data_IF_617462459628
#
_entry.id   IF_617462459628
#
_cell.length_a   1.000
_cell.length_b   1.000
_cell.length_c   1.000
_cell.angle_alpha   90.00
_cell.angle_beta   90.00
_cell.angle_gamma   90.00
#
_symmetry.space_group_name_H-M   'P 1'
#
loop_
_entity.id
_entity.type
_entity.pdbx_description
1 polymer ?
#
# COMPACT_ATOMS: atom_id res chain seq x y z
N UNK A 1 -9.53 26.61 -3.06
CA UNK A 1 -9.31 25.06 -4.33
C UNK A 1 -9.32 24.18 -4.86
N UNK A 2 -7.99 23.53 -5.55
CA UNK A 2 -8.15 23.26 -6.70
C UNK A 2 -8.09 21.55 -6.30
N UNK A 3 -8.54 20.68 -7.62
CA UNK A 3 -8.46 18.85 -7.12
C UNK A 3 -7.75 18.67 -8.15
N UNK A 4 -6.84 17.83 -8.28
CA UNK A 4 -6.05 17.07 -9.35
C UNK A 4 -6.31 15.74 -9.19
N UNK A 5 -6.14 15.03 -10.04
CA UNK A 5 -5.99 13.90 -9.89
C UNK A 5 -4.45 13.36 -9.08
N UNK A 6 -4.72 12.02 -8.53
CA UNK A 6 -3.27 11.29 -8.09
C UNK A 6 -3.08 10.62 -8.68
N UNK A 7 -2.42 10.58 -9.51
CA UNK A 7 -1.77 9.48 -10.46
C UNK A 7 -0.28 10.59 -11.23
N UNK A 8 0.47 9.44 -11.65
CA UNK A 8 1.25 10.19 -12.58
C UNK A 8 1.68 10.03 -13.68
N UNK A 9 0.64 9.27 -14.17
CA UNK A 9 0.54 9.49 -15.49
C UNK A 9 -0.66 10.17 -16.18
N UNK A 10 -2.03 10.55 -15.40
CA UNK A 10 -3.03 10.98 -15.96
C UNK A 10 -3.89 9.87 -16.21
N UNK A 11 -3.80 8.78 -15.45
CA UNK A 11 -4.78 7.73 -16.07
C UNK A 11 -5.37 7.32 -14.61
N UNK A 12 -6.41 7.40 -13.96
CA UNK A 12 -7.16 7.23 -12.33
C UNK A 12 -7.55 5.93 -12.71
N UNK A 13 -7.24 4.89 -13.29
CA UNK A 13 -8.10 3.60 -13.92
C UNK A 13 -6.27 2.62 -13.51
N UNK A 14 -5.81 2.84 -13.38
CA UNK A 14 -4.73 1.74 -13.33
C UNK A 14 -4.32 1.86 -11.77
N UNK A 15 -4.64 0.38 -11.17
CA UNK A 15 -3.70 0.50 -9.73
C UNK A 15 -2.13 0.56 -9.60
N UNK A 16 -1.90 1.04 -8.57
CA UNK A 16 -0.43 1.89 -8.07
C UNK A 16 -0.36 3.30 -8.74
N UNK A 17 -0.75 3.87 -9.23
CA UNK A 17 -0.65 5.43 -9.53
C UNK A 17 -0.89 6.06 -8.66
N UNK A 18 -1.73 5.89 -7.92
CA UNK A 18 -1.95 6.62 -6.59
C UNK A 18 -1.24 6.79 -5.42
N UNK A 19 -0.21 7.92 -5.45
CA UNK A 19 0.62 8.39 -4.35
C UNK A 19 0.59 9.57 -3.02
N UNK A 20 1.08 8.77 -2.05
CA UNK A 20 1.10 10.56 -1.17
C UNK A 20 1.33 11.70 -1.36
N UNK A 21 1.06 12.22 -0.95
CA UNK A 21 0.78 13.34 -0.99
C UNK A 21 1.91 14.16 -0.86
N UNK A 22 2.88 13.77 0.13
CA UNK A 22 4.66 13.76 -0.42
C UNK A 22 5.12 13.87 -1.61
N UNK A 23 4.77 12.70 -2.11
CA UNK A 23 5.48 12.21 -3.68
C UNK A 23 4.76 12.98 -4.61
N UNK A 24 3.50 13.33 -4.67
CA UNK A 24 3.02 13.63 -5.50
C UNK A 24 3.05 15.11 -5.94
N UNK A 25 3.58 15.64 -4.82
CA UNK A 25 4.06 16.94 -4.81
C UNK A 25 5.63 17.45 -5.68
N UNK A 26 6.64 16.32 -5.20
CA UNK A 26 7.85 16.21 -5.53
C UNK A 26 7.83 16.13 -7.60
N UNK A 27 6.38 15.23 -7.59
CA UNK A 27 6.46 14.90 -9.12
C UNK A 27 6.15 15.84 -10.08
N UNK A 28 4.54 16.55 -9.07
CA UNK A 28 3.73 17.17 -10.04
C UNK A 28 4.27 18.69 -9.69
N UNK A 29 5.08 19.19 -8.63
CA UNK A 29 6.15 20.37 -8.98
C UNK A 29 7.52 20.72 -9.05
N UNK A 30 7.73 22.21 -9.87
CA UNK A 30 9.10 21.81 -10.03
C UNK A 30 10.01 22.33 -8.74
N UNK A 31 9.75 22.24 -7.52
CA UNK A 31 10.19 22.66 -5.91
C UNK A 31 10.73 21.52 -5.29
N UNK A 32 11.60 20.38 -5.53
CA UNK A 32 11.87 19.42 -4.71
C UNK A 32 12.58 19.49 -3.39
N UNK A 33 13.13 21.11 -2.98
CA UNK A 33 12.85 21.47 -1.53
C UNK A 33 12.40 22.32 -0.76
N UNK A 34 10.99 22.34 -0.80
CA UNK A 34 10.45 23.33 -0.10
C UNK A 34 10.17 21.71 1.10
N UNK A 35 10.69 22.28 2.36
CA UNK A 35 10.08 21.98 3.74
C UNK A 35 9.10 21.63 3.91
N UNK A 36 8.78 20.50 3.59
CA UNK A 36 6.70 19.96 4.04
C UNK A 36 7.01 19.92 5.34
N UNK A 37 5.95 20.14 5.42
CA UNK A 37 5.20 18.97 6.87
C UNK A 37 4.10 18.60 6.86
N UNK A 38 4.29 17.49 7.48
CA UNK A 38 3.02 16.17 7.54
C UNK A 38 2.22 16.84 8.65
N UNK A 39 1.09 16.55 7.96
CA UNK A 39 -0.22 16.77 8.82
C UNK A 39 -1.24 15.96 8.27
N UNK A 40 -2.86 16.18 9.11
CA UNK A 40 -3.92 15.28 8.41
C UNK A 40 -4.94 16.84 8.25
N UNK A 41 -5.92 16.55 7.51
CA UNK A 41 -6.96 17.34 7.04
C UNK A 41 -8.52 16.48 7.00
N UNK A 42 -9.40 16.19 8.10
CA UNK A 42 -10.26 15.94 8.20
C UNK A 42 -9.76 14.05 8.23
N UNK A 43 -8.61 13.85 8.59
CA UNK A 43 -8.20 12.30 9.33
C UNK A 43 -7.25 11.62 7.98
N UNK A 44 -7.25 12.79 6.97
CA UNK A 44 -6.57 12.00 5.30
C UNK A 44 -5.39 12.77 5.77
N UNK A 45 -4.60 11.97 4.85
CA UNK A 45 -2.76 12.20 5.05
C UNK A 45 -2.79 13.42 3.50
N UNK A 46 -1.93 14.91 4.43
CA UNK A 46 -1.60 15.76 3.84
C UNK A 46 0.00 16.36 4.26
N UNK A 47 0.37 17.30 3.19
CA UNK A 47 1.67 17.70 3.49
C UNK A 47 1.11 19.72 3.34
N UNK A 48 2.12 20.48 4.35
CA UNK A 48 2.10 21.66 3.58
C UNK A 48 3.66 22.34 3.41
N UNK A 49 3.51 22.67 2.47
CA UNK A 49 4.53 23.74 1.63
C UNK A 49 4.63 24.81 1.32
N UNK A 50 4.80 25.79 2.25
CA UNK A 50 4.90 27.23 2.56
C UNK A 50 3.24 27.73 3.06
N UNK A 51 2.64 28.21 1.80
CA UNK A 51 1.44 28.53 1.51
C UNK A 51 -0.08 27.35 1.16
N UNK A 52 0.43 26.43 0.96
CA UNK A 52 0.15 25.41 0.21
C UNK A 52 -0.05 24.26 1.03
N UNK A 53 -1.70 23.83 0.95
CA UNK A 53 -1.43 22.35 1.71
C UNK A 53 -2.32 21.62 0.79
N UNK A 54 -1.35 20.24 0.38
CA UNK A 54 -1.97 19.21 -0.19
C UNK A 54 -2.81 17.74 0.17
N UNK A 55 -3.69 18.03 0.16
CA UNK A 55 -4.32 16.47 1.14
C UNK A 55 -4.65 15.42 -0.22
N UNK A 56 -4.52 14.68 0.15
CA UNK A 56 -4.82 12.93 -0.55
C UNK A 56 -6.34 12.33 -0.11
N UNK A 57 -7.38 12.76 -0.53
CA UNK A 57 -8.73 12.32 -0.34
C UNK A 57 -9.49 11.80 -1.33
N UNK A 58 -9.88 10.10 -1.01
CA UNK A 58 -10.47 9.53 -2.01
C UNK A 58 -12.20 10.24 -2.32
N UNK A 59 -12.13 10.09 -3.50
CA UNK A 59 -13.79 10.40 -4.20
C UNK A 59 -13.98 9.72 -3.90
N UNK A 60 -15.70 9.41 -3.75
CA UNK A 60 -16.25 8.52 -3.79
C UNK A 60 -17.68 8.84 -4.73
N UNK A 61 -17.76 7.94 -5.53
CA UNK A 61 -18.42 8.12 -6.67
C UNK A 61 -20.26 7.82 -6.20
N UNK A 62 -21.15 8.31 -6.90
CA UNK A 62 -22.42 8.22 -6.26
C UNK A 62 -23.24 6.74 -7.16
N UNK A 63 -22.16 5.47 -7.15
CA UNK A 63 -22.96 4.31 -7.90
C UNK A 63 -21.83 3.54 -7.54
N UNK A 64 -21.63 2.52 -8.58
CA UNK A 64 -20.60 1.42 -8.69
C UNK A 64 -19.14 1.72 -9.61
N UNK A 65 -18.82 3.16 -9.18
CA UNK A 65 -17.60 3.87 -9.66
C UNK A 65 -16.57 3.26 -9.22
N UNK A 66 -15.22 3.74 -9.59
CA UNK A 66 -14.49 3.26 -9.34
C UNK A 66 -13.71 4.39 -7.97
N UNK A 67 -13.40 4.07 -7.10
CA UNK A 67 -12.74 4.72 -5.98
C UNK A 67 -11.28 5.26 -6.02
N UNK A 68 -11.40 6.64 -6.14
CA UNK A 68 -10.26 7.10 -6.88
C UNK A 68 -9.81 8.75 -5.58
N UNK A 69 -8.18 8.36 -5.22
CA UNK A 69 -7.80 9.41 -4.81
C UNK A 69 -7.45 10.52 -5.46
N UNK A 70 -7.32 11.51 -4.89
CA UNK A 70 -7.63 13.39 -5.50
C UNK A 70 -6.82 13.77 -4.36
N UNK A 71 -5.52 15.15 -5.21
CA UNK A 71 -5.07 15.87 -4.54
C UNK A 71 -5.75 17.63 -4.70
N UNK A 72 -6.22 17.60 -3.45
CA UNK A 72 -7.08 18.84 -3.15
C UNK A 72 -5.76 19.69 -2.90
N UNK A 73 -5.89 21.07 -3.33
CA UNK A 73 -5.05 21.89 -3.54
C UNK A 73 -5.31 22.90 -2.78
N UNK A 74 -5.10 23.63 -1.26
CA UNK A 74 -5.74 24.91 -0.48
C UNK A 74 -4.27 25.75 -0.45
N UNK A 75 -4.61 26.55 -1.17
CA UNK A 75 -2.99 27.71 -1.60
C UNK A 75 -4.07 29.28 -1.04
N UNK A 76 -3.22 29.74 -0.64
CA UNK A 76 -3.18 31.29 -1.09
C UNK A 76 -1.90 32.37 -1.14
N UNK A 77 -1.97 33.41 -0.93
CA UNK A 77 -0.89 34.18 -1.54
C UNK A 77 0.02 34.88 -0.44
N UNK A 78 1.33 34.98 -1.01
CA UNK A 78 2.40 34.89 0.09
C UNK A 78 2.64 36.15 0.98
N UNK A 79 1.74 37.23 0.16
CA UNK A 79 2.01 38.43 1.31
C UNK A 79 -0.09 38.63 1.52
N UNK A 80 -0.67 37.13 1.62
CA UNK A 80 -1.71 37.81 2.41
C UNK A 80 -2.03 38.38 3.90
N UNK A 81 -2.79 38.86 4.19
CA UNK A 81 -3.21 39.56 5.35
C UNK A 81 -3.58 38.42 6.36
N UNK A 82 -3.16 38.48 7.67
CA UNK A 82 -3.66 37.45 8.62
C UNK A 82 -4.88 37.33 9.11
N UNK A 83 -6.08 38.02 8.43
CA UNK A 83 -6.84 37.65 8.45
C UNK A 83 -7.29 36.48 7.12
N UNK A 84 -6.83 36.56 6.15
CA UNK A 84 -7.04 35.25 4.88
C UNK A 84 -6.53 34.62 5.50
N UNK A 85 -4.86 34.25 6.38
CA UNK A 85 -4.12 32.90 6.53
C UNK A 85 -5.26 32.58 7.72
N UNK A 86 -6.41 33.60 8.56
CA UNK A 86 -7.18 32.72 9.45
C UNK A 86 -7.61 32.47 8.86
N UNK A 87 -9.20 32.73 7.74
CA UNK A 87 -9.90 32.04 7.12
C UNK A 87 -9.37 30.62 6.34
N UNK A 88 -8.41 31.15 5.94
CA UNK A 88 -7.78 29.94 5.33
C UNK A 88 -7.29 28.52 6.46
N UNK A 89 -7.06 29.12 7.36
CA UNK A 89 -6.68 28.23 8.58
C UNK A 89 -8.35 27.23 9.08
N UNK A 90 -8.85 27.97 9.47
CA UNK A 90 -10.56 27.87 9.70
C UNK A 90 -11.45 26.71 8.46
N UNK A 91 -11.08 27.47 7.25
CA UNK A 91 -11.78 26.12 6.34
C UNK A 91 -10.92 24.84 6.39
N UNK A 92 -9.47 24.77 6.47
CA UNK A 92 -9.18 23.36 6.57
C UNK A 92 -9.31 22.99 7.89
N UNK A 93 -9.59 23.36 8.92
CA UNK A 93 -9.88 22.88 10.27
C UNK A 93 -11.54 22.65 9.96
N UNK A 94 -12.55 23.31 9.35
CA UNK A 94 -13.60 23.14 8.78
C UNK A 94 -14.02 22.03 7.82
N UNK A 95 -12.99 21.50 6.86
CA UNK A 95 -12.63 20.97 5.68
C UNK A 95 -13.26 19.22 5.89
N UNK A 96 -14.26 18.94 5.30
CA UNK A 96 -14.98 17.70 5.44
C UNK A 96 -14.83 16.87 4.55
N UNK A 97 -14.20 16.22 4.10
CA UNK A 97 -14.24 14.90 2.98
C UNK A 97 -15.72 14.15 3.42
N UNK A 98 -16.12 13.03 2.20
CA UNK A 98 -17.14 12.02 2.29
C UNK A 98 -18.13 12.36 3.43
N UNK A 99 -18.73 13.53 2.94
CA UNK A 99 -19.94 13.47 4.09
C UNK A 99 -21.39 13.55 3.14
N UNK A 100 -21.41 13.08 2.08
CA UNK A 100 -22.76 12.57 1.61
C UNK A 100 -23.71 12.04 2.26
N UNK A 101 -25.16 11.81 2.25
CA UNK A 101 -25.93 11.57 2.80
C UNK A 101 -26.15 10.14 2.75
N UNK A 102 -25.48 9.55 1.74
CA UNK A 102 -25.62 7.65 2.35
C UNK A 102 -25.35 7.28 3.55
N UNK A 103 -24.54 8.42 4.46
CA UNK A 103 -23.37 7.71 5.71
C UNK A 103 -24.65 7.83 6.78
N UNK A 104 -25.70 8.57 6.95
CA UNK A 104 -26.63 9.13 7.67
C UNK A 104 -26.75 8.48 9.15
N UNK A 105 -26.11 7.18 8.99
CA UNK A 105 -26.37 6.33 10.41
C UNK A 105 -25.01 5.90 11.26
N UNK A 106 -24.00 5.45 10.19
CA UNK A 106 -22.60 4.89 10.03
C UNK A 106 -21.62 5.92 10.31
N UNK A 107 -21.72 6.82 9.61
CA UNK A 107 -20.79 7.83 9.31
C UNK A 107 -19.41 7.93 10.03
N UNK A 108 -19.05 7.52 10.71
CA UNK A 108 -17.73 7.78 11.60
C UNK A 108 -17.14 6.62 10.83
N UNK A 109 -17.05 5.08 11.02
CA UNK A 109 -16.69 3.94 10.59
C UNK A 109 -15.97 4.05 9.48
N UNK A 110 -17.44 4.09 8.38
CA UNK A 110 -17.32 4.12 6.90
C UNK A 110 -16.50 5.23 6.62
N UNK A 111 -16.21 6.60 6.81
CA UNK A 111 -15.28 7.55 6.86
C UNK A 111 -13.86 6.82 7.30
N UNK A 112 -13.68 6.52 8.62
CA UNK A 112 -12.15 5.83 8.86
C UNK A 112 -11.88 4.96 8.13
N UNK A 113 -12.48 3.67 7.42
CA UNK A 113 -11.99 2.79 6.82
C UNK A 113 -12.13 3.70 5.31
N UNK A 114 -12.50 4.08 4.84
CA UNK A 114 -12.38 5.30 3.42
C UNK A 114 -10.92 5.70 3.66
N UNK A 115 -10.60 6.75 4.76
CA UNK A 115 -9.33 7.09 4.90
C UNK A 115 -8.11 6.44 5.00
N UNK A 116 -8.56 5.20 5.98
CA UNK A 116 -7.44 4.28 6.04
C UNK A 116 -7.19 3.57 4.56
N UNK A 117 -8.23 3.16 3.90
CA UNK A 117 -7.24 2.79 2.62
C UNK A 117 -7.15 3.64 1.55
N UNK A 118 -7.78 4.98 1.62
CA UNK A 118 -6.59 6.07 1.14
C UNK A 118 -5.21 5.78 1.74
N UNK A 119 -5.26 5.81 2.30
CA UNK A 119 -3.62 5.64 3.18
C UNK A 119 -2.97 4.88 2.39
N UNK A 120 -3.90 3.36 2.28
CA UNK A 120 -3.06 2.14 1.52
C UNK A 120 -2.71 2.20 0.43
N UNK A 121 -3.70 2.52 -0.15
CA UNK A 121 -3.72 2.97 -2.04
C UNK A 121 -2.99 3.79 -2.34
N UNK A 122 -2.33 4.93 -1.70
CA UNK A 122 -1.71 5.85 -1.65
C UNK A 122 0.07 5.65 -1.35
N UNK A 123 0.45 4.85 -0.92
CA UNK A 123 1.27 4.08 0.15
C UNK A 123 1.67 2.83 -0.81
N UNK A 124 1.31 1.87 -1.66
CA UNK A 124 1.36 1.22 -2.57
C UNK A 124 1.37 1.75 -3.30
N UNK A 125 1.30 2.97 -4.16
CA UNK A 125 1.67 3.12 -5.25
C UNK A 125 3.02 4.11 -5.13
N UNK A 126 3.10 4.98 -3.98
CA UNK A 126 4.63 5.26 -3.47
C UNK A 126 5.32 4.15 -3.49
N UNK A 127 4.91 3.23 -3.08
CA UNK A 127 6.25 1.63 -3.09
C UNK A 127 6.40 1.71 -4.20
N UNK A 128 5.59 1.52 -5.26
CA UNK A 128 5.81 0.84 -6.63
C UNK A 128 6.24 2.00 -7.53
N UNK A 129 6.00 3.31 -7.34
CA UNK A 129 7.35 4.57 -8.10
C UNK A 129 8.54 4.45 -6.93
N UNK A 130 8.75 3.70 -5.94
CA UNK A 130 9.98 3.11 -5.45
C UNK A 130 10.50 1.97 -5.72
N UNK A 131 9.99 0.93 -6.03
CA UNK A 131 10.58 0.18 -7.23
C UNK A 131 10.62 0.34 -8.15
N UNK A 132 9.93 0.98 -8.81
CA UNK A 132 10.69 1.52 -10.26
C UNK A 132 11.49 2.76 -10.18
N UNK A 133 11.65 3.10 -9.61
CA UNK A 133 12.91 4.14 -8.97
C UNK A 133 14.41 2.87 -9.26
N UNK A 134 14.41 2.32 -7.94
CA UNK A 134 15.29 1.21 -8.11
C UNK A 134 16.01 0.67 -8.89
N UNK A 135 14.87 0.14 -9.83
CA UNK A 135 14.97 -0.50 -11.44
C UNK A 135 15.62 0.03 -11.88
N UNK A 136 15.50 1.21 -12.49
CA UNK A 136 15.96 2.29 -13.48
C UNK A 136 17.18 2.83 -12.51
N UNK A 137 17.26 2.93 -11.53
CA UNK A 137 18.29 3.60 -11.05
C UNK A 137 19.35 2.22 -10.20
N UNK A 138 18.90 1.16 -11.06
CA UNK A 138 19.88 0.49 -9.97
C UNK A 138 22.00 0.56 -10.05
N UNK A 139 22.20 0.69 -9.06
CA UNK A 139 23.26 0.63 -9.41
C UNK A 139 23.80 -0.13 -8.30
N UNK A 140 23.34 -1.39 -8.06
CA UNK A 140 24.00 -3.05 -8.07
C UNK A 140 24.83 -2.88 -8.81
N UNK A 141 26.26 -3.34 -8.34
CA UNK A 141 27.01 -3.44 -9.16
C UNK A 141 27.16 -4.57 -10.12
N UNK A 142 26.49 -4.94 -10.49
CA UNK A 142 26.11 -6.53 -11.27
C UNK A 142 25.34 -5.86 -12.65
N UNK A 143 25.51 -4.99 -12.93
CA UNK A 143 24.58 -4.03 -13.97
C UNK A 143 23.54 -4.61 -14.97
N UNK A 144 22.88 -5.65 -14.11
CA UNK A 144 21.28 -5.51 -14.97
C UNK A 144 20.06 -4.74 -13.87
N UNK A 145 19.73 -4.49 -14.63
CA UNK A 145 18.46 -3.82 -13.92
C UNK A 145 17.14 -5.03 -13.23
N UNK A 146 16.97 -5.29 -11.95
CA UNK A 146 16.11 -5.79 -11.19
C UNK A 146 15.73 -5.23 -10.11
N UNK A 147 14.26 -6.08 -9.94
CA UNK A 147 13.61 -5.50 -8.79
C UNK A 147 14.44 -6.55 -7.42
N UNK A 148 14.35 -5.93 -6.35
CA UNK A 148 14.72 -6.61 -4.45
C UNK A 148 14.56 -7.82 -4.70
N UNK A 149 15.18 -9.14 -4.92
CA UNK A 149 14.85 -10.58 -4.94
C UNK A 149 14.55 -10.53 -3.33
N UNK A 150 15.02 -10.24 -2.46
CA UNK A 150 15.04 -10.19 -1.12
C UNK A 150 15.86 -12.02 -0.97
N UNK A 151 16.81 -12.29 -1.23
CA UNK A 151 16.73 -14.25 -1.49
C UNK A 151 17.42 -14.44 0.02
N UNK A 152 17.89 -13.66 0.86
CA UNK A 152 18.26 -13.68 2.35
C UNK A 152 17.67 -12.66 3.18
N UNK A 153 17.55 -12.72 4.65
CA UNK A 153 16.91 -11.31 5.25
C UNK A 153 15.37 -11.36 5.64
N UNK A 154 14.84 -11.87 4.81
CA UNK A 154 13.15 -12.19 5.28
C UNK A 154 12.91 -13.83 5.69
N UNK A 155 11.63 -14.04 6.37
CA UNK A 155 11.56 -15.37 6.42
C UNK A 155 11.03 -16.16 5.22
N UNK A 156 10.57 -15.89 3.82
CA UNK A 156 10.14 -16.49 2.83
C UNK A 156 11.44 -15.00 1.66
N UNK A 157 12.40 -16.05 1.02
CA UNK A 157 12.77 -15.47 -0.02
C UNK A 157 11.71 -15.10 -0.84
N UNK A 158 11.90 -13.63 -1.19
CA UNK A 158 11.27 -12.74 -1.77
C UNK A 158 10.35 -12.38 -1.83
N UNK A 159 9.85 -12.79 -0.17
CA UNK A 159 8.46 -12.26 -0.04
C UNK A 159 9.23 -11.00 1.13
N UNK A 160 8.30 -10.18 1.78
CA UNK A 160 8.23 -9.20 2.91
C UNK A 160 6.77 -8.84 3.32
N UNK A 161 6.26 -8.67 4.37
CA UNK A 161 5.55 -8.09 5.46
C UNK A 161 5.89 -7.02 5.71
N UNK A 162 4.98 -5.70 5.69
CA UNK A 162 4.68 -4.56 6.84
C UNK A 162 5.27 -4.70 8.54
N UNK A 163 4.59 -6.28 8.89
CA UNK A 163 4.81 -6.68 10.05
C UNK A 163 6.48 -7.45 10.31
N UNK A 164 7.01 -7.30 9.50
CA UNK A 164 8.03 -8.14 9.61
C UNK A 164 9.52 -7.31 9.51
N UNK A 165 10.41 -7.56 10.38
CA UNK A 165 11.18 -6.70 10.63
C UNK A 165 12.17 -6.10 9.22
N UNK A 166 12.14 -6.90 8.44
CA UNK A 166 12.49 -7.51 6.74
C UNK A 166 11.90 -6.00 6.14
N UNK A 167 10.70 -5.82 6.91
CA UNK A 167 9.66 -4.46 5.70
C UNK A 167 10.85 -3.77 5.70
N UNK A 168 11.71 -2.84 7.01
CA UNK A 168 12.18 -1.59 6.97
C UNK A 168 14.05 -2.34 7.30
N UNK A 169 14.37 -3.26 8.13
CA UNK A 169 15.57 -3.32 8.14
C UNK A 169 16.19 -4.04 6.91
N UNK A 170 15.79 -4.29 5.77
CA UNK A 170 16.32 -5.01 4.75
C UNK A 170 15.56 -4.09 3.30
N UNK A 171 14.50 -4.73 3.46
CA UNK A 171 13.54 -3.94 1.85
C UNK A 171 13.96 -2.10 1.72
N UNK A 172 13.48 -1.84 3.21
CA UNK A 172 13.35 -0.32 2.52
C UNK A 172 15.00 0.41 3.13
N UNK A 173 16.00 -0.82 3.66
CA UNK A 173 17.42 -0.44 3.40
C UNK A 173 17.94 -0.50 1.77
N UNK A 174 17.00 -1.56 1.12
CA UNK A 174 17.90 -1.24 0.07
C UNK A 174 16.89 -0.34 -0.98
N UNK A 175 15.64 0.64 -0.85
CA UNK A 175 14.79 1.04 -1.49
C UNK A 175 15.59 2.78 -1.16
N UNK A 176 16.56 2.97 -0.05
CA UNK A 176 17.12 3.48 0.46
C UNK A 176 16.02 4.83 1.80
N UNK A 177 14.79 3.96 2.04
CA UNK A 177 14.33 4.80 3.34
C UNK A 177 13.41 4.23 3.88
N UNK A 178 12.92 4.89 4.87
CA UNK A 178 11.84 4.05 5.63
C UNK A 178 10.46 3.77 5.12
N UNK A 179 9.76 2.28 4.95
CA UNK A 179 8.69 2.57 4.44
C UNK A 179 7.69 2.40 5.24
N UNK A 180 6.46 2.88 4.65
CA UNK A 180 5.29 3.33 5.00
C UNK A 180 4.73 1.88 5.51
N UNK A 181 3.67 1.53 6.38
CA UNK A 181 3.40 0.36 7.39
C UNK A 181 1.78 0.68 7.07
N UNK A 182 1.08 -0.37 7.12
CA UNK A 182 -0.25 -0.37 7.19
C UNK A 182 -0.95 0.44 8.51
N UNK A 183 -2.06 1.51 8.34
CA UNK A 183 -2.17 1.62 9.48
C UNK A 183 -2.82 0.88 10.81
N UNK A 184 -3.10 -0.34 10.20
CA UNK A 184 -3.37 -1.34 11.44
C UNK A 184 -2.32 -2.01 11.64
N UNK A 185 -1.52 -2.49 10.65
CA UNK A 185 0.32 -3.17 10.73
C UNK A 185 -0.10 -4.32 11.54
N UNK A 186 -1.15 -5.41 11.64
CA UNK A 186 -1.90 -6.26 12.19
C UNK A 186 -2.00 -7.59 11.69
N UNK A 187 -1.66 -8.67 12.37
CA UNK A 187 -2.56 -9.86 11.78
C UNK A 187 -3.91 -9.86 12.48
N UNK A 188 -4.80 -10.30 12.23
CA UNK A 188 -6.21 -10.41 12.56
C UNK A 188 -5.83 -11.15 13.97
N UNK A 189 -6.97 -10.79 14.47
CA UNK A 189 -6.59 -11.90 15.93
C UNK A 189 -5.48 -11.90 16.01
N UNK A 190 -3.92 -11.26 16.61
CA UNK A 190 -3.01 -11.82 16.83
C UNK A 190 -2.76 -12.84 17.97
N UNK A 191 -3.33 -13.15 19.15
CA UNK A 191 -4.09 -14.10 20.04
C UNK A 191 -4.28 -15.96 19.18
N UNK A 192 -5.02 -15.62 18.74
CA UNK A 192 -5.88 -16.88 17.71
C UNK A 192 -5.02 -17.25 16.57
N UNK A 193 -4.44 -16.25 15.63
CA UNK A 193 -4.03 -16.25 14.07
C UNK A 193 -3.15 -16.81 14.06
N UNK A 194 -2.08 -16.93 14.64
CA UNK A 194 -0.84 -17.95 14.41
C UNK A 194 -0.69 -18.98 15.02
N UNK A 195 -1.55 -19.62 15.78
CA UNK A 195 -1.63 -20.60 16.66
C UNK A 195 -0.16 -21.54 16.61
N UNK A 196 0.37 -21.53 17.86
CA UNK A 196 1.54 -22.78 17.81
C UNK A 196 0.81 -23.66 18.29
N UNK A 197 0.82 -24.60 17.51
CA UNK A 197 0.68 -26.01 18.05
C UNK A 197 1.24 -27.23 17.01
N UNK A 198 2.12 -27.63 16.93
CA UNK A 198 3.17 -28.35 16.53
C UNK A 198 3.04 -29.36 16.38
N UNK A 199 2.71 -30.12 15.13
CA UNK A 199 2.37 -31.56 14.91
C UNK A 199 3.74 -32.27 15.83
N UNK A 200 3.32 -33.63 16.56
CA UNK A 200 4.36 -34.37 17.13
C UNK A 200 5.27 -35.56 16.34
N UNK A 201 6.16 -35.01 15.30
CA UNK A 201 6.17 -35.84 14.15
C UNK A 201 7.16 -37.20 15.13
N UNK A 202 7.29 -37.43 16.38
CA UNK A 202 7.51 -38.48 16.77
C UNK A 202 6.13 -39.36 16.80
N UNK A 203 5.31 -38.80 17.17
CA UNK A 203 3.97 -39.33 16.83
C UNK A 203 3.66 -39.44 15.72
N UNK A 204 4.31 -39.38 14.69
CA UNK A 204 3.67 -39.71 13.27
C UNK A 204 2.62 -38.48 12.68
N UNK A 205 2.34 -37.52 13.50
CA UNK A 205 1.09 -36.53 13.22
C UNK A 205 1.78 -35.80 11.84
N UNK A 206 1.34 -35.64 11.23
CA UNK A 206 1.48 -34.72 9.79
C UNK A 206 0.63 -33.61 10.06
N UNK A 207 -0.53 -33.53 11.28
CA UNK A 207 -1.29 -32.13 10.83
C UNK A 207 -1.28 -31.30 11.99
N UNK A 208 -0.62 -30.59 12.08
CA UNK A 208 -0.66 -28.92 13.16
C UNK A 208 -0.06 -28.08 12.13
N UNK A 209 -0.16 -26.80 13.47
CA UNK A 209 1.06 -25.37 12.44
C UNK A 209 2.21 -24.78 13.87
N UNK A 210 2.78 -24.55 13.39
CA UNK A 210 4.06 -24.58 13.44
C UNK A 210 4.34 -22.75 13.23
N UNK A 211 3.33 -21.72 13.78
CA UNK A 211 3.70 -20.66 14.04
C UNK A 211 4.69 -19.73 15.20
N UNK A 212 5.56 -19.54 14.98
CA UNK A 212 6.20 -18.73 16.26
C UNK A 212 5.56 -17.75 17.13
N UNK A 213 6.46 -18.00 18.28
CA UNK A 213 5.83 -16.97 19.33
C UNK A 213 5.53 -15.51 19.22
N UNK A 214 6.27 -15.01 18.10
CA UNK A 214 6.77 -13.33 18.52
C UNK A 214 5.49 -13.24 17.11
N UNK A 215 4.68 -14.18 16.83
CA UNK A 215 3.45 -13.32 15.97
C UNK A 215 3.80 -13.36 14.43
N UNK A 216 5.06 -13.67 14.04
CA UNK A 216 4.99 -13.37 12.27
C UNK A 216 4.12 -14.36 11.76
N UNK A 217 3.70 -15.75 12.30
CA UNK A 217 2.82 -16.34 11.80
C UNK A 217 3.48 -16.83 10.21
N UNK A 218 4.74 -17.04 10.47
CA UNK A 218 6.16 -18.05 9.78
C UNK A 218 6.05 -18.99 10.21
N UNK A 219 5.76 -20.61 9.56
CA UNK A 219 5.98 -21.84 10.21
C UNK A 219 7.44 -22.04 9.27
N UNK A 220 8.66 -22.53 10.21
CA UNK A 220 9.99 -22.46 10.48
C UNK A 220 10.00 -24.29 9.92
N UNK A 221 9.01 -24.80 9.87
CA UNK A 221 9.46 -26.14 9.98
C UNK A 221 8.62 -27.09 8.42
N UNK A 222 7.63 -26.43 7.91
CA UNK A 222 7.04 -26.46 6.69
C UNK A 222 7.08 -25.76 6.12
N UNK A 223 8.36 -24.48 6.65
CA UNK A 223 8.16 -23.44 5.56
C UNK A 223 7.34 -22.46 4.47
N UNK A 224 6.21 -22.63 5.26
CA UNK A 224 5.17 -21.52 5.33
C UNK A 224 4.73 -20.51 5.96
N UNK A 225 4.02 -19.18 5.23
CA UNK A 225 3.37 -18.27 5.98
C UNK A 225 1.95 -18.12 5.55
N UNK A 226 1.29 -17.87 6.74
CA UNK A 226 0.27 -17.88 7.22
C UNK A 226 -0.29 -16.77 6.79
N UNK A 227 -1.01 -15.24 6.28
CA UNK A 227 -1.45 -14.29 6.20
C UNK A 227 -3.09 -14.86 6.88
N UNK A 228 -3.45 -14.57 7.84
CA UNK A 228 -5.15 -14.84 8.39
C UNK A 228 -5.91 -14.10 7.81
N UNK A 229 -7.13 -14.31 7.44
CA UNK A 229 -8.16 -13.83 6.85
C UNK A 229 -8.66 -12.27 7.87
N UNK A 230 -8.72 -11.08 7.35
CA UNK A 230 -9.28 -10.16 8.07
C UNK A 230 -7.81 -9.46 8.37
N UNK A 231 -6.65 -10.14 8.20
CA UNK A 231 -5.21 -9.21 8.15
C UNK A 231 -5.25 -7.86 7.48
N UNK A 232 -4.38 -6.86 8.09
CA UNK A 232 -3.92 -5.64 7.56
C UNK A 232 -2.26 -5.14 7.52
N UNK A 233 -1.82 -5.56 6.62
CA UNK A 233 -0.27 -4.97 6.25
C UNK A 233 -0.21 -4.78 4.44
N UNK A 234 0.90 -4.75 4.37
CA UNK A 234 1.62 -4.27 3.27
C UNK A 234 2.55 -5.59 2.74
N UNK A 235 2.64 -6.07 1.58
CA UNK A 235 2.80 -7.62 1.07
C UNK A 235 4.03 -6.98 0.55
N UNK A 236 5.40 -7.23 -0.05
CA UNK A 236 5.63 -7.48 -1.26
C UNK A 236 6.24 -8.92 -1.67
N UNK A 237 5.78 -9.01 -3.25
CA UNK A 237 6.60 -10.51 -3.55
C UNK A 237 7.75 -9.88 -5.05
N UNK A 238 8.59 -9.89 -4.59
CA UNK A 238 9.40 -10.68 -5.65
C UNK A 238 8.87 -11.79 -6.80
N UNK A 239 8.66 -11.58 -8.02
CA UNK A 239 7.91 -12.48 -9.42
C UNK A 239 9.27 -13.18 -9.87
N UNK A 240 10.08 -12.07 -10.57
CA UNK A 240 11.24 -12.11 -11.20
C UNK A 240 12.34 -11.04 -11.34
N UNK A 241 13.52 -10.88 -11.75
CA UNK A 241 14.03 -9.80 -12.18
C UNK A 241 13.21 -8.69 -12.48
N UNK A 242 11.92 -8.62 -13.33
CA UNK A 242 11.54 -7.59 -14.20
C UNK A 242 10.13 -7.67 -13.55
N UNK A 243 9.24 -8.17 -12.60
CA UNK A 243 8.33 -8.62 -12.39
C UNK A 243 7.93 -8.27 -10.54
N UNK A 244 7.14 -7.66 -9.82
CA UNK A 244 6.71 -7.70 -8.16
C UNK A 244 5.13 -7.66 -8.20
N UNK A 245 5.01 -8.03 -7.32
CA UNK A 245 3.57 -7.18 -6.92
C UNK A 245 3.93 -6.94 -5.35
N UNK A 246 3.01 -6.00 -5.01
CA UNK A 246 2.07 -5.30 -3.45
C UNK A 246 0.71 -5.37 -3.35
N UNK A 247 0.73 -6.00 -2.27
CA UNK A 247 -0.60 -5.83 -2.03
C UNK A 247 -0.97 -5.88 -0.76
N UNK A 248 -2.27 -5.53 -0.18
CA UNK A 248 -2.90 -4.76 0.97
C UNK A 248 -4.23 -5.24 0.89
N UNK A 249 -4.86 -5.35 2.60
CA UNK A 249 -6.09 -5.74 2.74
C UNK A 249 -7.21 -4.24 2.98
N UNK A 250 -8.00 -4.27 1.95
CA UNK A 250 -9.01 -2.75 1.74
C UNK A 250 -10.17 -3.02 2.90
N UNK A 251 -10.48 -2.31 3.64
CA UNK A 251 -11.58 -2.03 4.70
C UNK A 251 -13.10 -1.73 4.33
N UNK A 252 -13.35 -0.81 2.80
CA UNK A 252 -14.53 -0.04 3.31
C UNK A 252 -15.23 -1.23 1.57
N UNK A 253 -16.32 -1.50 2.07
CA UNK A 253 -17.20 -1.92 1.22
C UNK A 253 -18.47 -1.20 0.87
N UNK A 254 -18.34 -0.09 1.02
CA UNK A 254 -19.48 0.85 0.97
C UNK A 254 -19.76 0.70 -0.68
N UNK A 255 -20.67 1.70 -0.92
CA UNK A 255 -20.41 2.35 -2.36
C UNK A 255 -18.70 2.88 -3.55
N UNK A 256 -19.16 1.67 -4.81
CA UNK A 256 -18.07 2.34 -4.98
C UNK A 256 -17.08 1.24 -4.66
N UNK A 257 -15.79 0.61 -5.88
CA UNK A 257 -15.17 -0.20 -5.40
C UNK A 257 -13.81 -0.06 -5.68
N UNK A 258 -12.78 0.30 -4.69
CA UNK A 258 -11.01 0.05 -5.24
C UNK A 258 -11.54 -1.41 -6.39
N UNK A 259 -10.61 -0.70 -7.19
CA UNK A 259 -10.39 -1.92 -8.45
C UNK A 259 -9.23 -3.10 -7.92
N UNK A 260 -10.07 -4.26 -7.61
CA UNK A 260 -9.41 -5.46 -7.90
C UNK A 260 -10.38 -6.58 -7.08
N UNK A 261 -9.96 -7.37 -7.38
CA UNK A 261 -10.50 -8.84 -6.86
C UNK A 261 -9.93 -9.68 -5.36
N UNK A 262 -9.93 -11.01 -5.18
CA UNK A 262 -9.01 -11.95 -4.03
C UNK A 262 -7.59 -12.06 -4.38
N UNK A 263 -6.74 -11.86 -4.06
CA UNK A 263 -5.24 -12.34 -4.17
C UNK A 263 -4.91 -13.26 -2.98
N UNK A 264 -3.98 -14.38 -3.21
CA UNK A 264 -3.49 -15.11 -2.44
C UNK A 264 -1.39 -14.91 -2.93
N UNK A 265 -0.91 -14.12 -2.47
CA UNK A 265 0.68 -13.85 -2.51
C UNK A 265 1.51 -15.42 -2.23
N UNK A 266 0.89 -16.01 -1.24
CA UNK A 266 1.33 -17.36 -0.80
C UNK A 266 0.57 -18.74 -2.00
N UNK A 267 -0.30 -18.66 -2.98
CA UNK A 267 -0.68 -19.84 -3.00
C UNK A 267 0.72 -20.27 -3.91
N UNK A 268 0.76 -21.46 -3.54
CA UNK A 268 2.16 -21.81 -4.66
C UNK A 268 3.34 -20.84 -4.86
N UNK A 269 4.15 -20.51 -4.05
CA UNK A 269 5.40 -19.95 -4.36
C UNK A 269 6.16 -21.29 -5.13
N UNK A 270 5.75 -21.49 -6.32
CA UNK A 270 6.38 -22.53 -6.95
C UNK A 270 7.69 -22.19 -7.62
N UNK A 271 8.85 -23.01 -7.07
CA UNK A 271 10.17 -22.93 -7.88
C UNK A 271 10.11 -23.16 -9.75
N UNK A 272 9.62 -21.95 -10.10
CA UNK A 272 9.61 -22.00 -11.89
C UNK A 272 8.97 -22.88 -12.35
N UNK A 273 7.83 -22.73 -11.78
CA UNK A 273 5.69 -23.52 -12.50
C UNK A 273 4.74 -22.32 -12.29
N UNK A 274 4.76 -21.84 -13.11
CA UNK A 274 3.69 -20.52 -13.58
C UNK A 274 2.19 -21.26 -12.88
N UNK A 275 1.52 -20.41 -11.64
CA UNK A 275 0.08 -20.75 -11.26
C UNK A 275 -0.45 -19.25 -12.03
N UNK A 276 -2.15 -20.30 -12.12
CA UNK A 276 -3.18 -19.44 -13.04
C UNK A 276 -3.69 -18.93 -12.23
N UNK A 277 -4.17 -17.86 -12.53
CA UNK A 277 -5.08 -16.85 -12.10
C UNK A 277 -6.62 -16.98 -12.00
N UNK A 278 -6.74 -18.32 -11.71
CA UNK A 278 -8.21 -18.75 -11.05
C UNK A 278 -8.92 -19.90 -10.71
N UNK A 279 -8.17 -20.03 -9.43
CA UNK A 279 -8.69 -21.18 -8.63
C UNK A 279 -9.81 -20.20 -7.46
N UNK A 280 -10.67 -21.25 -7.15
CA UNK A 280 -12.39 -21.41 -6.57
C UNK A 280 -13.00 -21.81 -5.41
N UNK A 281 -11.54 -22.01 -4.54
CA UNK A 281 -11.42 -22.64 -3.20
C UNK A 281 -10.65 -22.37 -2.33
N UNK A 282 -11.02 -21.18 -1.83
CA UNK A 282 -10.26 -20.21 -1.05
C UNK A 282 -9.75 -20.94 0.60
N UNK A 283 -10.80 -21.65 1.03
CA UNK A 283 -11.56 -22.09 2.43
C UNK A 283 -9.94 -23.08 3.20
N UNK A 284 -8.80 -22.64 2.54
CA UNK A 284 -7.54 -23.54 2.93
C UNK A 284 -6.22 -23.07 2.62
N UNK A 285 -5.96 -21.88 1.87
CA UNK A 285 -4.24 -21.70 1.48
C UNK A 285 -4.12 -20.46 2.30
N UNK A 286 -3.03 -20.37 2.65
CA UNK A 286 -2.29 -19.59 3.24
C UNK A 286 -2.66 -18.00 3.49
N UNK A 287 -2.73 -16.88 2.25
CA UNK A 287 -2.45 -15.63 2.41
C UNK A 287 -4.24 -15.28 1.56
N UNK A 288 -5.21 -15.52 1.52
CA UNK A 288 -6.66 -15.03 0.96
C UNK A 288 -6.81 -14.03 1.48
N UNK A 289 -6.19 -13.42 2.60
CA UNK A 289 -6.17 -12.34 3.49
C UNK A 289 -6.54 -10.75 2.13
N UNK A 290 -5.47 -10.91 1.03
CA UNK A 290 -5.25 -9.46 0.14
C UNK A 290 -6.32 -9.55 -0.82
N UNK A 291 -6.44 -8.27 -1.20
CA UNK A 291 -7.54 -7.78 -2.11
C UNK A 291 -7.59 -6.71 -2.60
N UNK A 292 -6.40 -6.30 -2.78
CA UNK A 292 -5.69 -5.03 -3.98
C UNK A 292 -4.36 -5.48 -3.56
N UNK A 293 -3.93 -5.14 -5.14
CA UNK A 293 -2.51 -5.57 -5.73
C UNK A 293 -2.48 -4.16 -6.47
N UNK A 294 -0.90 -3.64 -6.18
CA UNK A 294 -0.34 -2.85 -7.25
C UNK A 294 0.92 -3.90 -7.93
N UNK A 295 0.76 -4.08 -8.87
CA UNK A 295 2.11 -5.17 -9.92
C UNK A 295 2.60 -4.37 -10.62
N UNK A 296 3.85 -4.47 -10.98
CA UNK A 296 4.48 -3.97 -12.67
C UNK A 296 5.16 -5.29 -13.01
N UNK A 297 5.46 -5.24 -14.87
CA UNK A 297 6.29 -6.28 -15.08
C UNK A 297 6.83 -5.32 -16.60
N UNK A 298 8.51 -5.29 -16.31
CA UNK A 298 9.45 -4.34 -17.16
C UNK A 298 9.12 -5.07 -18.35
N UNK A 299 8.95 -5.72 -18.40
CA UNK A 299 8.65 -7.09 -19.62
C UNK A 299 7.60 -6.93 -20.66
N UNK A 300 6.68 -6.05 -20.25
CA UNK A 300 5.47 -5.52 -20.76
C UNK A 300 5.22 -4.00 -20.81
N UNK A 301 6.15 -3.38 -19.96
CA UNK A 301 5.45 -2.05 -20.22
C UNK A 301 6.35 -1.43 -20.60
N UNK A 302 7.30 -1.32 -21.93
CA UNK A 302 7.90 -0.51 -22.83
C UNK A 302 8.05 0.68 -22.95
N UNK A 303 7.43 1.70 -21.92
CA UNK A 303 7.52 3.24 -22.45
C UNK A 303 6.63 3.76 -21.07
N UNK A 304 6.15 3.54 -19.89
CA UNK A 304 5.08 4.14 -19.02
C UNK A 304 5.96 4.56 -18.14
N UNK A 305 7.07 4.20 -17.41
CA UNK A 305 7.81 4.45 -16.22
C UNK A 305 9.26 4.85 -16.75
N UNK A 306 9.77 4.33 -17.58
CA UNK A 306 11.09 4.65 -18.15
C UNK A 306 11.14 6.11 -18.75
N UNK A 307 9.92 6.96 -19.35
CA UNK A 307 9.77 8.85 -19.49
C UNK A 307 9.88 9.43 -18.33
N UNK A 308 9.76 8.87 -17.41
CA UNK A 308 9.92 10.06 -15.77
C UNK A 308 10.89 9.82 -15.60
N UNK A 309 11.93 9.17 -15.68
CA UNK A 309 13.31 9.46 -15.39
C UNK A 309 14.53 10.07 -16.03
#
# INVERSE_FOLDING_TARGET
VRVYPNDFDGDLTTPGDSVNPGLWYLLNTNNANGGDSETTINGYDAITVGNTTYVAATNLPSGSGVLSPYIFVVAYSGDAESSTQTVVKNLLEGFKFNRNTIFADECALEQAKVIEDTDRVTDLGTLAYLLSSYYYNDTDNDSTDDFPDLTSGSYIAGLTTSIWPSWNELFGALLGQTLPVDPTNAFADAATACPYDPPDLSLGETTGTYYDETGTCWDPVLKDFYGPEESHSYLYQYRDADDFALYTNLEYDGVGAWSDGKYDPCATYDDGTTVASSISDYSGSGCSTFDYVVEDSETTDNATYADLF
#
